data_IF_997814182262
#
_entry.id   IF_997814182262
#
_cell.length_a   1.000
_cell.length_b   1.000
_cell.length_c   1.000
_cell.angle_alpha   90.00
_cell.angle_beta   90.00
_cell.angle_gamma   90.00
#
_symmetry.space_group_name_H-M   'P 1'
#
loop_
_entity.id
_entity.type
_entity.pdbx_description
1 polymer ?
#
# COMPACT_ATOMS: atom_id res chain seq x y z
N UNK A 1 -21.10 -11.61 0.43
CA UNK A 1 -19.78 -11.05 -0.68
C UNK A 1 -18.60 -10.39 0.00
N UNK A 2 -17.60 -10.55 0.36
CA UNK A 2 -16.95 -9.87 0.55
C UNK A 2 -15.60 -9.42 -0.39
N UNK A 3 -15.37 -8.09 -0.94
CA UNK A 3 -14.60 -7.86 -2.37
C UNK A 3 -13.61 -6.91 -1.95
N UNK A 4 -12.18 -7.25 -1.99
CA UNK A 4 -11.02 -6.18 -1.67
C UNK A 4 -10.49 -5.89 -2.93
N UNK A 5 -10.25 -4.20 -2.98
CA UNK A 5 -9.38 -4.35 -4.37
C UNK A 5 -8.59 -2.72 -4.11
N UNK A 6 -8.03 -2.34 -5.30
CA UNK A 6 -6.61 -0.96 -5.33
C UNK A 6 -8.03 0.15 -4.98
N UNK A 7 -8.78 0.41 -5.99
CA UNK A 7 -9.63 0.97 -6.59
C UNK A 7 -11.34 1.23 -6.41
N UNK A 8 -11.54 2.22 -5.17
CA UNK A 8 -13.26 2.28 -5.15
C UNK A 8 -14.00 2.42 -6.21
N UNK A 9 -14.89 1.20 -6.04
CA UNK A 9 -16.36 1.24 -7.03
C UNK A 9 -17.13 2.72 -6.30
N UNK A 10 -16.56 3.06 -7.74
CA UNK A 10 -18.10 4.83 -7.77
C UNK A 10 -19.25 4.01 -7.88
N UNK A 11 -19.82 4.26 -6.98
CA UNK A 11 -21.56 4.54 -7.29
C UNK A 11 -21.91 5.67 -8.41
N UNK A 12 -21.56 5.13 -9.51
CA UNK A 12 -21.79 5.30 -11.32
C UNK A 12 -22.97 5.18 -11.39
N UNK A 13 -24.32 5.91 -11.95
CA UNK A 13 -25.18 5.51 -12.33
C UNK A 13 -25.31 4.52 -13.53
N UNK A 14 -24.45 4.23 -13.90
CA UNK A 14 -24.40 2.77 -15.20
C UNK A 14 -24.67 1.38 -14.61
N UNK A 15 -24.68 1.16 -13.29
CA UNK A 15 -25.10 -0.36 -12.43
C UNK A 15 -26.33 0.01 -11.55
N UNK A 16 -27.70 0.52 -12.00
CA UNK A 16 -28.72 0.52 -11.08
C UNK A 16 -28.99 -0.79 -10.07
N UNK A 17 -28.27 -1.73 -10.20
CA UNK A 17 -28.80 -2.99 -9.77
C UNK A 17 -26.90 -3.16 -7.95
N UNK A 18 -26.34 -2.14 -8.37
CA UNK A 18 -26.02 -2.49 -7.19
C UNK A 18 -25.64 -0.66 -6.06
N UNK A 19 -26.30 -0.52 -5.87
CA UNK A 19 -27.00 0.67 -4.81
C UNK A 19 -26.10 0.55 -3.50
N UNK A 20 -26.73 -0.82 -3.66
CA UNK A 20 -26.63 -1.23 -1.96
C UNK A 20 -25.08 -1.41 -1.60
N UNK A 21 -24.23 -1.41 -2.41
CA UNK A 21 -22.64 -1.77 -1.72
C UNK A 21 -22.24 -0.68 -0.54
N UNK A 22 -22.43 -1.00 0.57
CA UNK A 22 -21.45 -0.13 1.29
C UNK A 22 -19.81 -0.39 0.98
N UNK A 23 -19.22 0.47 1.15
CA UNK A 23 -17.65 0.74 1.12
C UNK A 23 -17.26 0.72 2.47
N UNK A 24 -16.48 -0.39 2.56
CA UNK A 24 -16.26 -0.28 4.44
C UNK A 24 -14.73 0.08 4.57
N UNK A 25 -14.34 0.35 3.41
CA UNK A 25 -12.31 0.76 3.49
C UNK A 25 -12.13 2.32 4.15
N UNK A 26 -13.62 2.84 4.06
CA UNK A 26 -13.71 4.11 4.73
C UNK A 26 -13.96 4.46 6.43
N UNK A 27 -14.17 3.17 6.38
CA UNK A 27 -14.85 3.21 8.52
C UNK A 27 -13.76 2.24 9.02
N UNK A 28 -12.95 2.93 9.95
CA UNK A 28 -12.09 2.70 10.87
C UNK A 28 -11.96 1.25 11.64
N UNK A 29 -13.16 1.16 12.05
CA UNK A 29 -13.09 -0.14 12.70
C UNK A 29 -13.31 -1.42 11.70
N UNK A 30 -13.25 -1.48 9.94
CA UNK A 30 -13.47 -2.34 9.38
C UNK A 30 -11.76 -1.96 8.32
N UNK A 31 -10.92 -1.63 9.00
CA UNK A 31 -9.68 -1.74 8.62
C UNK A 31 -8.46 -2.91 8.53
N UNK A 32 -8.53 -3.81 9.75
CA UNK A 32 -8.01 -4.84 9.72
C UNK A 32 -8.75 -5.88 9.28
N UNK A 33 -9.89 -5.68 7.98
CA UNK A 33 -10.45 -6.50 7.21
C UNK A 33 -9.29 -6.45 6.13
N UNK A 34 -8.67 -5.57 5.74
CA UNK A 34 -8.33 -4.79 4.03
C UNK A 34 -7.42 -6.01 4.11
N UNK A 35 -6.42 -6.61 5.15
CA UNK A 35 -5.01 -7.07 4.97
C UNK A 35 -4.78 -7.91 6.42
N UNK A 36 -3.85 -8.54 6.64
CA UNK A 36 -3.52 -9.40 7.43
C UNK A 36 -2.54 -8.64 8.51
N UNK A 37 -3.32 -9.10 9.85
CA UNK A 37 -2.69 -8.07 11.46
C UNK A 37 -1.78 -8.78 11.52
N UNK A 38 -0.55 -8.89 12.51
CA UNK A 38 0.40 -9.19 12.82
C UNK A 38 -0.19 -11.01 13.49
N UNK A 39 -1.30 -10.25 14.56
CA UNK A 39 -1.30 -11.67 15.10
C UNK A 39 -2.34 -12.58 14.05
N UNK A 40 -2.81 -12.49 13.06
CA UNK A 40 -3.10 -13.00 11.84
C UNK A 40 -1.71 -14.05 11.41
N UNK A 41 -0.79 -13.41 11.22
CA UNK A 41 0.69 -13.99 10.45
C UNK A 41 1.06 -14.90 11.62
N UNK A 42 0.94 -14.60 12.63
CA UNK A 42 1.44 -15.61 14.04
C UNK A 42 0.45 -16.83 13.86
N UNK A 43 -1.41 -16.84 13.77
CA UNK A 43 -2.28 -17.90 13.72
C UNK A 43 -2.35 -18.48 12.69
N UNK A 44 -2.32 -17.90 11.55
CA UNK A 44 -2.41 -18.64 10.50
C UNK A 44 -0.90 -19.35 9.47
N UNK A 45 -0.24 -18.34 9.32
CA UNK A 45 0.80 -18.49 8.58
C UNK A 45 2.34 -18.80 9.30
N UNK A 46 2.05 -19.71 10.56
CA UNK A 46 3.20 -19.55 11.39
C UNK A 46 4.21 -20.97 10.67
N UNK A 47 2.87 -21.86 10.53
CA UNK A 47 3.74 -23.28 9.67
C UNK A 47 4.56 -22.77 8.34
N UNK A 48 3.92 -21.57 7.99
CA UNK A 48 4.40 -21.22 6.52
C UNK A 48 5.84 -20.50 6.51
N UNK A 49 5.81 -19.71 7.45
CA UNK A 49 6.51 -18.97 7.65
C UNK A 49 7.92 -19.76 7.93
N UNK A 50 7.60 -20.28 9.14
CA UNK A 50 8.73 -21.61 9.51
C UNK A 50 9.42 -22.56 8.40
N UNK A 51 8.63 -23.16 7.17
CA UNK A 51 8.91 -23.54 6.33
C UNK A 51 9.90 -22.67 5.24
N UNK A 52 9.36 -21.44 4.87
CA UNK A 52 9.62 -20.47 4.23
C UNK A 52 11.28 -19.94 4.93
N UNK A 53 11.40 -19.84 6.38
CA UNK A 53 12.52 -19.72 6.81
C UNK A 53 13.98 -20.76 6.88
N UNK A 54 13.50 -22.07 6.66
CA UNK A 54 13.96 -23.11 6.56
C UNK A 54 14.60 -23.16 5.17
N UNK A 55 13.92 -22.92 4.18
CA UNK A 55 14.41 -22.31 2.52
C UNK A 55 15.18 -21.60 2.57
N UNK A 56 15.03 -20.48 3.17
CA UNK A 56 16.22 -19.51 3.00
C UNK A 56 17.24 -19.15 4.01
N UNK A 57 17.36 -20.50 4.86
CA UNK A 57 18.30 -20.39 5.76
C UNK A 57 18.49 -19.41 6.86
N UNK A 58 17.30 -18.89 7.26
CA UNK A 58 17.04 -17.65 8.16
C UNK A 58 16.34 -18.35 9.42
N UNK A 59 16.47 -17.45 10.83
CA UNK A 59 15.74 -17.42 12.12
C UNK A 59 14.04 -17.56 11.35
N UNK A 60 13.24 -18.05 12.54
CA UNK A 60 11.75 -17.92 11.92
C UNK A 60 11.48 -16.09 12.69
N UNK A 61 11.99 -15.89 13.12
CA UNK A 61 12.47 -14.53 13.61
C UNK A 61 13.30 -13.59 13.13
N UNK A 62 13.82 -13.62 12.03
CA UNK A 62 14.50 -13.18 10.62
C UNK A 62 14.03 -12.70 9.65
N UNK A 63 13.05 -14.38 9.65
CA UNK A 63 11.96 -14.25 8.37
C UNK A 63 10.48 -13.67 8.12
N UNK A 64 9.90 -13.73 9.72
CA UNK A 64 9.20 -12.52 9.85
C UNK A 64 9.63 -11.31 10.10
N UNK A 65 10.88 -10.77 10.35
CA UNK A 65 10.89 -9.81 10.59
C UNK A 65 11.12 -9.25 8.40
N UNK A 66 11.73 -10.10 7.97
CA UNK A 66 12.07 -9.73 6.59
C UNK A 66 10.56 -9.77 5.89
N UNK A 67 9.61 -10.30 6.27
CA UNK A 67 8.36 -10.36 5.62
C UNK A 67 7.57 -8.58 5.78
N UNK A 68 7.87 -8.76 7.43
CA UNK A 68 7.35 -7.64 7.54
C UNK A 68 7.72 -6.04 7.10
N UNK A 69 9.56 -6.33 6.85
CA UNK A 69 10.02 -4.71 6.22
C UNK A 69 9.10 -4.70 4.62
N UNK A 70 8.91 -6.21 4.28
CA UNK A 70 8.79 -5.99 2.65
C UNK A 70 7.26 -5.81 2.22
N UNK A 71 6.70 -6.58 3.19
CA UNK A 71 4.93 -6.60 2.97
C UNK A 71 4.18 -5.90 3.46
N UNK A 72 4.30 -5.54 5.05
CA UNK A 72 3.63 -5.06 6.27
C UNK A 72 3.48 -3.54 5.63
N UNK A 73 2.92 -2.52 6.62
CA UNK A 73 2.86 -1.14 7.12
C UNK A 73 2.12 -0.09 6.42
N UNK A 74 0.89 -1.39 6.10
CA UNK A 74 -0.29 -0.48 5.24
C UNK A 74 -1.62 0.44 6.66
N UNK A 75 -2.14 1.15 6.38
CA UNK A 75 -3.14 1.58 7.59
C UNK A 75 -3.48 2.59 6.48
N UNK A 76 -5.12 2.06 6.67
CA UNK A 76 -6.07 2.43 5.54
C UNK A 76 -6.38 3.89 6.64
N UNK A 77 -6.49 3.83 7.54
CA UNK A 77 -7.27 4.74 8.36
C UNK A 77 -6.59 5.64 9.86
N UNK A 78 -6.32 6.90 9.63
CA UNK A 78 -6.01 7.62 10.57
C UNK A 78 -6.60 7.61 12.23
N UNK A 79 -7.77 7.37 11.86
CA UNK A 79 -8.61 6.75 13.76
C UNK A 79 -7.70 4.91 13.59
N UNK A 80 -7.31 4.73 12.77
CA UNK A 80 -7.17 3.33 12.95
C UNK A 80 -5.57 2.99 13.27
N UNK A 81 -4.85 2.47 13.93
CA UNK A 81 -3.70 1.84 13.86
C UNK A 81 -3.00 0.77 13.51
N UNK A 82 -3.80 0.40 13.44
CA UNK A 82 -3.29 -1.38 13.31
C UNK A 82 -2.67 -1.19 11.65
N UNK A 83 -1.61 -1.97 11.96
CA UNK A 83 -1.02 -1.80 10.24
C UNK A 83 -1.39 -3.38 9.76
N UNK A 84 -1.20 -3.73 8.25
CA UNK A 84 -1.39 -4.67 7.59
C UNK A 84 -0.50 -4.99 7.00
N UNK A 85 -0.08 -6.35 6.89
CA UNK A 85 0.20 -6.99 5.71
C UNK A 85 -0.30 -7.15 4.39
N UNK A 86 0.13 -6.94 3.20
CA UNK A 86 -0.44 -6.97 2.26
C UNK A 86 -0.76 -9.01 1.47
N UNK A 87 -2.22 -9.65 1.62
CA UNK A 87 -2.37 -10.53 1.60
C UNK A 87 -1.76 -10.82 0.11
N UNK A 88 -1.90 -10.48 -1.24
CA UNK A 88 -1.09 -10.86 -2.09
C UNK A 88 -0.02 -10.98 -2.28
N UNK A 89 0.52 -10.13 -1.76
CA UNK A 89 2.31 -10.12 -1.05
C UNK A 89 3.06 -11.27 -0.21
N UNK A 90 2.01 -11.49 0.82
CA UNK A 90 1.88 -12.25 1.78
C UNK A 90 2.55 -14.05 1.18
N UNK A 91 1.03 -14.00 0.42
CA UNK A 91 0.60 -15.04 0.02
C UNK A 91 1.58 -15.65 -1.35
N UNK A 92 1.92 -14.67 -2.42
CA UNK A 92 3.02 -15.26 -2.82
C UNK A 92 4.60 -15.63 -2.62
N UNK A 93 4.73 -14.49 -1.33
CA UNK A 93 5.86 -14.93 -1.37
C UNK A 93 6.07 -16.68 -0.36
N UNK A 94 4.88 -16.71 0.33
CA UNK A 94 4.68 -18.00 0.99
C UNK A 94 4.25 -19.38 0.31
N UNK A 95 3.82 -18.93 -0.85
CA UNK A 95 3.75 -19.80 -2.00
C UNK A 95 5.10 -20.57 -2.43
N UNK A 96 5.78 -19.72 -2.48
CA UNK A 96 7.20 -19.90 -3.46
C UNK A 96 8.87 -18.96 -2.87
N UNK A 97 8.75 -19.59 -1.75
CA UNK A 97 9.90 -19.07 -0.77
C UNK A 97 11.28 -18.76 -1.34
N UNK A 98 11.70 -20.49 -1.87
CA UNK A 98 12.77 -20.13 -2.91
C UNK A 98 13.41 -18.65 -4.01
N UNK A 99 12.19 -18.16 -4.01
CA UNK A 99 12.07 -16.82 -5.19
C UNK A 99 13.04 -15.82 -3.99
N UNK A 100 12.46 -15.93 -2.57
CA UNK A 100 13.33 -14.67 -2.06
C UNK A 100 11.68 -13.37 -1.73
N UNK A 101 12.17 -12.58 -1.36
CA UNK A 101 11.54 -11.92 -0.91
C UNK A 101 11.19 -10.66 -2.24
N UNK A 102 10.36 -10.89 -3.46
CA UNK A 102 10.04 -10.04 -4.64
C UNK A 102 9.07 -9.23 -4.54
N UNK A 103 8.82 -8.13 -5.31
CA UNK A 103 8.40 -7.38 -5.72
C UNK A 103 7.05 -7.87 -6.51
N UNK A 104 5.91 -7.97 -5.91
CA UNK A 104 4.75 -8.50 -6.50
C UNK A 104 3.59 -7.48 -6.77
N UNK A 105 4.03 -5.86 -6.26
CA UNK A 105 3.39 -4.80 -6.43
C UNK A 105 3.19 -4.46 -7.47
N UNK A 106 4.17 -4.30 -7.84
CA UNK A 106 4.70 -3.63 -9.66
C UNK A 106 3.68 -5.27 -10.62
N UNK A 107 4.00 -6.06 -10.64
CA UNK A 107 3.42 -6.69 -11.32
C UNK A 107 1.70 -6.89 -11.64
N UNK A 108 1.16 -6.44 -10.35
CA UNK A 108 -0.03 -6.76 -10.32
C UNK A 108 -0.90 -5.19 -9.95
N UNK A 109 0.17 -4.16 -9.41
CA UNK A 109 -0.57 -2.72 -9.11
C UNK A 109 -0.49 -1.40 -9.77
N UNK A 110 1.21 -1.81 -10.22
CA UNK A 110 1.68 -0.27 -10.88
C UNK A 110 2.51 -0.51 -12.52
N UNK A 111 2.50 -1.72 -13.30
CA UNK A 111 3.36 -1.55 -14.42
C UNK A 111 2.25 -1.64 -15.53
N UNK A 112 0.85 -1.47 -15.04
CA UNK A 112 0.35 -1.70 -16.40
C UNK A 112 -0.15 -0.15 -16.51
N UNK A 113 -1.25 0.31 -17.86
CA UNK A 113 -1.41 1.22 -18.50
C UNK A 113 -2.31 1.75 -17.35
N UNK A 114 -2.44 2.09 -16.19
CA UNK A 114 -3.18 2.20 -14.57
C UNK A 114 -3.39 4.06 -14.65
N UNK A 115 -4.66 3.89 -14.19
CA UNK A 115 -4.97 5.71 -13.72
C UNK A 115 -3.54 6.21 -13.36
N UNK A 116 -2.81 5.68 -12.38
CA UNK A 116 -1.49 6.41 -11.55
C UNK A 116 -0.11 6.43 -12.85
N UNK A 117 -0.57 5.41 -13.50
CA UNK A 117 0.49 5.93 -15.22
C UNK A 117 0.08 7.13 -15.41
N UNK A 118 -0.67 7.50 -15.90
CA UNK A 118 -1.20 8.50 -16.80
C UNK A 118 -1.00 9.94 -15.55
N UNK A 119 -1.30 9.94 -14.88
CA UNK A 119 -1.48 10.99 -13.72
C UNK A 119 -0.12 11.11 -13.24
N UNK A 120 1.14 10.28 -13.00
CA UNK A 120 1.97 10.56 -11.90
C UNK A 120 3.32 11.36 -13.08
N UNK A 121 2.66 11.98 -14.57
CA UNK A 121 3.40 12.74 -14.99
C UNK A 121 3.60 14.24 -14.74
N UNK A 122 2.16 14.38 -13.95
CA UNK A 122 2.18 15.42 -13.22
C UNK A 122 2.55 16.43 -12.28
N UNK A 123 3.53 15.01 -12.08
CA UNK A 123 4.68 15.83 -10.86
C UNK A 123 5.78 15.61 -11.25
N UNK A 124 5.91 15.70 -12.50
CA UNK A 124 7.66 16.12 -12.85
C UNK A 124 8.04 17.24 -12.55
N UNK A 125 7.77 18.21 -11.79
CA UNK A 125 8.79 19.54 -11.28
C UNK A 125 8.56 19.10 -9.75
N UNK A 126 8.30 17.50 -9.17
CA UNK A 126 8.69 17.13 -7.54
C UNK A 126 9.47 16.25 -7.31
N UNK A 127 10.45 16.89 -6.55
CA UNK A 127 11.31 15.33 -6.29
C UNK A 127 10.84 14.13 -5.63
N UNK A 128 11.98 13.03 -6.23
CA UNK A 128 10.79 11.63 -5.63
C UNK A 128 11.16 11.29 -3.80
N UNK A 129 11.93 12.36 -3.10
CA UNK A 129 11.71 12.13 -1.83
C UNK A 129 10.68 13.26 -1.42
N UNK A 130 10.04 13.84 -1.97
CA UNK A 130 8.95 15.04 -1.47
C UNK A 130 7.33 14.06 -1.58
N UNK A 131 7.84 13.11 -2.78
CA UNK A 131 6.46 12.18 -3.07
C UNK A 131 6.47 10.70 -1.63
N UNK A 132 7.67 10.60 -1.32
CA UNK A 132 8.34 9.68 -0.98
C UNK A 132 7.51 9.99 0.84
N UNK A 133 7.30 11.05 1.20
CA UNK A 133 7.27 11.70 2.46
C UNK A 133 6.26 13.20 2.49
N UNK A 134 4.51 12.72 2.12
CA UNK A 134 4.23 14.30 1.86
C UNK A 134 3.42 14.67 3.75
N UNK A 135 3.67 15.41 4.31
CA UNK A 135 3.20 15.70 5.47
C UNK A 135 1.72 16.28 5.05
N UNK A 136 0.62 15.93 5.65
CA UNK A 136 -0.97 16.14 5.35
C UNK A 136 -1.30 16.56 6.69
N UNK A 137 -2.51 17.51 6.36
CA UNK A 137 -3.37 18.20 7.40
C UNK A 137 -4.56 16.82 7.57
N UNK A 138 -5.13 17.10 8.73
CA UNK A 138 -5.73 15.64 9.30
C UNK A 138 -7.46 16.34 8.38
N UNK A 139 -7.92 16.73 7.99
CA UNK A 139 -8.90 17.86 7.30
C UNK A 139 -8.73 17.00 5.31
N UNK A 140 -7.48 17.40 5.07
CA UNK A 140 -7.02 16.40 3.85
C UNK A 140 -7.30 14.98 3.19
N UNK A 141 -6.98 14.51 4.44
CA UNK A 141 -7.33 13.08 4.08
C UNK A 141 -8.78 12.39 4.17
N UNK A 142 -9.55 13.37 4.40
CA UNK A 142 -11.07 13.25 4.04
C UNK A 142 -11.42 13.88 2.78
N UNK A 143 -10.76 14.82 2.46
CA UNK A 143 -10.84 15.17 0.76
C UNK A 143 -10.35 14.33 -0.45
N UNK A 144 -8.98 13.67 -0.10
CA UNK A 144 -8.87 12.38 -0.41
C UNK A 144 -9.48 11.11 -1.19
N UNK A 145 -10.70 11.40 -1.27
CA UNK A 145 -11.69 10.24 -0.81
C UNK A 145 -12.84 10.91 -2.18
N UNK A 146 -12.55 11.99 -2.56
CA UNK A 146 -13.55 12.76 -3.95
C UNK A 146 -12.58 12.44 -4.90
N UNK A 147 -13.65 12.53 -6.00
CA UNK A 147 -12.90 11.58 -7.44
C UNK A 147 -12.64 12.58 -8.06
N UNK A 148 -12.97 13.32 -8.33
CA UNK A 148 -13.21 14.44 -9.68
C UNK A 148 -11.84 15.47 -9.58
N UNK A 149 -11.29 16.02 -8.83
CA UNK A 149 -10.34 17.00 -8.71
C UNK A 149 -9.48 16.74 -7.57
N UNK A 150 -8.42 15.30 -8.23
CA UNK A 150 -7.76 14.51 -7.10
C UNK A 150 -6.49 14.74 -7.02
N UNK A 151 -5.40 15.72 -6.36
CA UNK A 151 -4.23 15.91 -6.26
C UNK A 151 -3.53 14.62 -6.60
N UNK A 152 -2.81 14.28 -7.07
CA UNK A 152 -1.64 12.86 -7.89
C UNK A 152 -1.23 12.46 -6.40
N UNK A 153 -1.31 13.23 -5.22
CA UNK A 153 -0.85 12.29 -4.23
C UNK A 153 -2.06 11.22 -3.81
N UNK A 154 -2.91 12.26 -3.56
CA UNK A 154 -4.47 11.33 -3.40
C UNK A 154 -4.81 10.25 -4.03
N UNK A 155 -3.74 10.40 -5.47
CA UNK A 155 -4.27 9.00 -6.73
C UNK A 155 -3.19 7.84 -5.66
N UNK A 156 -1.71 7.98 -5.69
CA UNK A 156 -0.94 7.68 -4.98
C UNK A 156 -1.82 6.73 -3.67
N UNK A 157 -2.15 7.79 -2.76
CA UNK A 157 -2.55 7.31 -1.41
C UNK A 157 -3.77 5.90 -1.50
N UNK A 158 -4.53 6.08 -2.62
CA UNK A 158 -5.90 5.56 -2.77
C UNK A 158 -5.61 3.76 -3.98
N UNK A 159 -4.50 4.14 -4.02
CA UNK A 159 -3.88 3.21 -5.35
C UNK A 159 -3.02 2.19 -4.59
N UNK A 160 -2.39 2.42 -3.30
CA UNK A 160 -1.42 2.06 -2.43
C UNK A 160 -0.50 2.06 -2.57
N UNK A 161 0.00 3.11 -3.11
CA UNK A 161 1.58 3.38 -2.77
C UNK A 161 2.24 4.23 -1.93
N UNK A 162 0.54 5.14 -1.34
CA UNK A 162 0.95 5.44 -0.30
C UNK A 162 0.16 5.37 1.22
N UNK A 163 0.67 5.28 1.94
CA UNK A 163 -0.66 5.17 3.37
C UNK A 163 -0.05 5.80 4.64
N UNK A 164 -1.05 6.18 5.47
CA UNK A 164 -0.94 7.02 6.28
C UNK A 164 0.18 6.58 7.22
N UNK A 165 0.63 7.43 8.27
CA UNK A 165 1.79 7.02 9.51
C UNK A 165 1.28 8.37 10.16
N UNK A 166 1.33 8.23 11.70
CA UNK A 166 1.77 9.13 12.71
C UNK A 166 2.94 9.16 13.36
N UNK A 167 3.43 10.28 13.12
CA UNK A 167 4.88 10.60 13.99
C UNK A 167 4.79 11.83 14.77
N UNK A 168 5.74 11.75 15.59
CA UNK A 168 5.88 12.65 16.56
C UNK A 168 6.37 13.71 16.70
N UNK A 169 6.25 15.13 17.21
CA UNK A 169 6.55 16.64 16.13
C UNK A 169 6.87 17.06 17.18
N UNK A 170 8.17 18.39 16.85
CA UNK A 170 8.61 18.87 18.03
C UNK A 170 7.88 20.05 19.02
N UNK A 171 6.56 19.81 18.91
CA UNK A 171 5.75 20.58 19.71
C UNK A 171 4.89 19.69 20.70
N UNK A 172 5.62 18.26 20.69
CA UNK A 172 5.02 17.27 21.57
C UNK A 172 3.38 16.40 21.32
N UNK A 173 3.15 16.95 19.67
CA UNK A 173 1.66 16.17 19.39
C UNK A 173 1.85 15.43 18.20
N UNK A 174 1.11 15.52 17.31
CA UNK A 174 1.49 14.09 16.00
C UNK A 174 1.42 14.94 14.97
N UNK A 175 1.74 14.13 13.76
CA UNK A 175 2.00 14.93 12.32
C UNK A 175 1.59 13.65 11.57
N UNK A 176 0.43 13.88 10.58
CA UNK A 176 0.43 12.98 10.07
C UNK A 176 1.00 12.94 8.28
N UNK A 177 1.57 11.87 8.16
CA UNK A 177 2.21 11.82 6.19
C UNK A 177 1.81 10.89 5.58
N UNK A 178 1.99 10.79 4.21
CA UNK A 178 1.84 9.78 3.58
C UNK A 178 2.71 9.04 3.04
N UNK A 179 3.10 7.96 2.90
CA UNK A 179 4.97 7.37 2.96
C UNK A 179 4.30 6.39 2.30
N UNK A 180 5.27 5.36 1.32
CA UNK A 180 5.81 4.07 1.26
C UNK A 180 5.10 2.85 2.43
N UNK A 181 4.44 2.17 2.22
CA UNK A 181 3.98 1.16 3.63
C UNK A 181 5.44 0.22 3.69
N UNK A 182 5.90 -0.04 2.30
CA UNK A 182 6.65 -0.90 2.68
C UNK A 182 8.25 -0.86 1.58
N UNK A 183 9.53 -1.74 1.62
CA UNK A 183 10.45 -1.81 0.72
C UNK A 183 9.46 -1.63 -0.16
N UNK A 184 8.89 -2.93 -1.13
CA UNK A 184 7.95 -3.60 -1.99
C UNK A 184 7.31 -2.30 -2.62
N UNK A 185 6.58 -1.30 -1.67
CA UNK A 185 5.98 -0.24 -2.87
C UNK A 185 6.90 0.81 -3.21
N UNK A 186 7.62 0.99 -1.90
CA UNK A 186 8.47 2.15 -2.29
C UNK A 186 9.57 1.65 -3.30
N UNK A 187 9.53 0.53 -3.56
CA UNK A 187 10.56 0.63 -4.75
C UNK A 187 9.97 0.20 -6.11
N UNK A 188 8.56 -0.12 -6.16
CA UNK A 188 7.60 -0.38 -6.96
C UNK A 188 7.26 1.64 -7.41
N UNK A 189 7.11 2.34 -6.37
CA UNK A 189 7.01 3.89 -6.96
C UNK A 189 8.00 4.74 -7.04
N UNK A 190 9.51 4.39 -7.10
CA UNK A 190 11.26 4.68 -7.29
C UNK A 190 11.02 4.56 -8.87
N UNK A 191 10.42 3.04 -9.08
CA UNK A 191 10.46 2.59 -10.67
C UNK A 191 9.47 3.29 -11.25
N UNK A 192 7.69 3.81 -11.07
CA UNK A 192 7.11 4.42 -11.65
C UNK A 192 7.55 5.66 -11.78
N UNK A 193 7.98 6.20 -11.03
CA UNK A 193 8.67 7.83 -11.68
C UNK A 193 9.68 7.57 -11.97
N UNK A 194 11.24 6.76 -12.24
CA UNK A 194 11.97 6.71 -12.86
C UNK A 194 11.47 6.55 -14.20
N UNK A 195 10.83 5.55 -15.03
CA UNK A 195 10.44 5.25 -16.47
C UNK A 195 9.25 6.09 -16.31
N UNK A 196 8.15 6.87 -15.66
CA UNK A 196 7.20 7.77 -16.23
C UNK A 196 7.53 8.95 -16.33
N UNK A 197 8.38 9.70 -15.05
CA UNK A 197 8.69 11.05 -15.03
C UNK A 197 9.52 11.04 -15.41
N UNK A 198 11.05 10.44 -15.25
CA UNK A 198 12.38 10.79 -15.97
C UNK A 198 12.59 10.50 -17.13
N UNK A 199 11.48 9.56 -17.99
CA UNK A 199 11.74 8.72 -19.05
C UNK A 199 13.71 8.30 -19.35
N UNK A 200 13.73 7.62 -17.95
CA UNK A 200 14.96 7.07 -18.07
C UNK A 200 14.58 5.49 -18.50
N UNK A 201 15.26 4.81 -19.71
CA UNK A 201 15.09 3.48 -19.77
C UNK A 201 16.18 2.34 -19.08
N UNK A 202 14.86 1.51 -18.56
CA UNK A 202 15.50 0.30 -17.71
C UNK A 202 16.90 -0.67 -18.51
N UNK A 203 17.82 -0.23 -18.06
CA UNK A 203 19.13 -1.48 -17.85
C UNK A 203 18.33 -2.89 -17.28
N UNK A 204 17.83 -3.88 -17.60
CA UNK A 204 18.04 -5.04 -17.45
C UNK A 204 19.41 -5.90 -17.20
#
# INVERSE_FOLDING_TARGET
IFITGVGRFAKTSVFSQLNNLRDLGLEAKFAPLLGYTESDMHQYFDEYVENAASILNLSKEECYAKIKSHYDGYRFHAENETLLHNPWSVLNFLSAPENGFKNFWYETGGAYPTLISKYIKSIQNTPLTQIQKVKIGDEELSAFYDFFDVPTVSLLYQTGYLTVRTEENDLGGESLFLVPPNLEVKSALASLYLIKVRDTPITV
#
